data_IF_544303209963
#
_entry.id   IF_544303209963
#
_cell.length_a   1.000
_cell.length_b   1.000
_cell.length_c   1.000
_cell.angle_alpha   90.00
_cell.angle_beta   90.00
_cell.angle_gamma   90.00
#
_symmetry.space_group_name_H-M   'P 1'
#
loop_
_entity.id
_entity.type
_entity.pdbx_description
1 polymer ?
#
# COMPACT_ATOMS: atom_id res chain seq x y z
N UNK A 1 -3.80 16.18 15.37
CA UNK A 1 -2.12 16.10 15.92
C UNK A 1 -0.83 16.48 14.57
N UNK A 2 -0.33 17.47 13.84
CA UNK A 2 0.48 17.29 12.95
C UNK A 2 1.61 16.06 13.47
N UNK A 3 1.27 14.52 13.28
CA UNK A 3 2.79 13.76 13.72
C UNK A 3 3.79 14.33 12.47
N UNK A 4 4.80 13.83 13.64
CA UNK A 4 6.22 14.66 13.08
C UNK A 4 6.68 13.25 11.95
N UNK A 5 6.54 13.21 10.91
CA UNK A 5 7.20 12.51 9.33
C UNK A 5 8.54 11.57 10.07
N UNK A 6 7.97 10.37 9.87
CA UNK A 6 8.84 9.32 10.52
C UNK A 6 10.29 9.70 9.92
N UNK A 7 11.38 10.07 10.86
CA UNK A 7 12.56 10.05 10.58
C UNK A 7 13.75 9.07 10.54
N UNK A 8 14.05 8.37 9.84
CA UNK A 8 15.48 7.45 9.52
C UNK A 8 17.12 8.25 9.33
N UNK A 9 17.71 8.12 9.90
CA UNK A 9 19.26 8.20 9.69
C UNK A 9 19.72 7.34 8.85
N UNK A 10 21.15 7.62 7.97
CA UNK A 10 21.81 6.81 7.18
C UNK A 10 22.40 5.90 7.86
N UNK A 11 23.07 6.00 8.59
CA UNK A 11 23.64 5.06 9.85
C UNK A 11 22.15 4.20 10.61
N UNK A 12 21.55 4.54 10.24
CA UNK A 12 20.73 3.61 11.70
C UNK A 12 20.98 3.79 13.19
N UNK A 13 21.64 5.21 13.45
CA UNK A 13 21.27 5.60 14.98
C UNK A 13 19.85 6.53 15.32
N UNK A 14 19.15 6.97 14.17
CA UNK A 14 17.41 7.02 14.82
C UNK A 14 16.77 6.36 14.06
N UNK A 15 15.94 5.23 14.24
CA UNK A 15 15.12 4.49 13.73
C UNK A 15 13.59 5.18 14.48
N UNK A 16 12.81 5.04 13.86
CA UNK A 16 11.51 5.65 14.12
C UNK A 16 10.59 4.52 15.25
N UNK A 17 9.73 4.93 16.26
CA UNK A 17 9.25 3.63 16.76
C UNK A 17 8.17 3.39 15.79
N UNK A 18 7.77 2.24 15.83
CA UNK A 18 6.53 1.36 15.12
C UNK A 18 5.35 2.41 15.86
N UNK A 19 3.97 2.84 14.61
CA UNK A 19 2.89 2.91 15.15
C UNK A 19 2.17 1.63 14.85
N UNK A 20 1.45 1.24 15.96
CA UNK A 20 0.10 0.00 15.78
C UNK A 20 -0.76 0.21 14.64
N UNK A 21 -0.82 1.15 14.25
CA UNK A 21 -1.74 1.18 12.74
C UNK A 21 -1.04 0.83 11.67
N UNK A 22 0.78 1.27 11.84
CA UNK A 22 1.30 1.10 10.77
C UNK A 22 1.56 -0.77 10.79
N UNK A 23 1.82 -1.22 11.78
CA UNK A 23 1.69 -2.57 12.17
C UNK A 23 0.78 -3.63 11.74
N UNK A 24 -0.34 -3.06 11.45
CA UNK A 24 -1.85 -3.42 11.31
C UNK A 24 -1.63 -3.69 9.70
N UNK A 25 -1.37 -2.35 9.15
CA UNK A 25 -0.92 -1.88 7.62
C UNK A 25 -0.21 -3.05 7.16
N UNK A 26 1.43 -3.27 7.81
CA UNK A 26 2.18 -3.82 7.12
C UNK A 26 1.99 -5.92 7.39
N UNK A 27 1.10 -6.33 8.52
CA UNK A 27 0.59 -7.29 8.47
C UNK A 27 -0.37 -7.81 7.28
N UNK A 28 -2.03 -6.73 7.29
CA UNK A 28 -2.67 -7.17 5.75
C UNK A 28 -1.73 -7.21 4.63
N UNK A 29 -0.59 -5.97 4.48
CA UNK A 29 0.35 -6.08 3.15
C UNK A 29 0.87 -7.57 2.93
N UNK A 30 1.56 -8.00 3.80
CA UNK A 30 2.12 -9.06 3.98
C UNK A 30 1.49 -10.54 3.76
N UNK A 31 0.37 -10.57 4.45
CA UNK A 31 -0.66 -11.61 3.95
C UNK A 31 -0.96 -11.38 2.38
N UNK A 32 -1.90 -10.07 2.21
CA UNK A 32 -2.36 -10.15 0.73
C UNK A 32 -1.03 -10.26 -0.25
N UNK A 33 0.28 -10.39 -0.50
CA UNK A 33 1.21 -10.41 -1.38
C UNK A 33 1.02 -11.58 -1.44
N UNK A 34 1.90 -12.14 -0.11
CA UNK A 34 1.54 -13.97 -0.02
C UNK A 34 0.51 -14.53 -0.75
N UNK A 35 -0.80 -14.52 -0.67
CA UNK A 35 -1.75 -15.25 -1.10
C UNK A 35 -1.52 -14.57 -2.41
N UNK A 36 -1.46 -13.28 -3.19
CA UNK A 36 -1.18 -12.77 -4.19
C UNK A 36 -0.19 -13.63 -4.92
N UNK A 37 0.59 -14.03 -4.65
CA UNK A 37 1.82 -14.38 -4.98
C UNK A 37 1.01 -16.04 -5.65
N UNK A 38 0.77 -16.23 -4.13
CA UNK A 38 -0.04 -18.16 -4.53
C UNK A 38 -0.88 -17.89 -5.10
N UNK A 39 -1.80 -17.41 -5.36
CA UNK A 39 -2.88 -17.82 -6.53
C UNK A 39 -2.26 -17.58 -7.82
N UNK A 40 -2.36 -15.97 -7.92
CA UNK A 40 -1.29 -15.98 -9.49
C UNK A 40 -0.20 -16.60 -10.15
N UNK A 41 0.64 -17.20 -8.91
CA UNK A 41 1.68 -18.00 -9.62
C UNK A 41 0.95 -19.43 -9.55
N UNK A 42 0.91 -19.68 -8.77
CA UNK A 42 0.35 -20.98 -8.44
C UNK A 42 -0.30 -21.28 -9.34
N UNK A 43 -1.59 -20.81 -9.94
CA UNK A 43 -1.96 -21.58 -11.36
C UNK A 43 -1.38 -22.32 -12.28
N UNK A 44 -1.11 -23.80 -12.84
CA UNK A 44 -0.29 -24.51 -13.23
C UNK A 44 0.70 -23.63 -14.44
N UNK A 45 -0.04 -23.93 -15.46
CA UNK A 45 0.62 -24.20 -16.61
C UNK A 45 0.25 -22.04 -17.24
N UNK A 46 -0.50 -21.81 -16.49
CA UNK A 46 -1.27 -20.33 -17.03
C UNK A 46 -0.86 -19.07 -16.26
N UNK A 47 -0.23 -19.55 -14.69
CA UNK A 47 0.20 -18.74 -13.21
C UNK A 47 1.49 -17.70 -14.21
N UNK A 48 0.91 -16.32 -13.36
CA UNK A 48 1.91 -15.13 -13.84
C UNK A 48 2.73 -15.49 -13.51
N UNK A 49 4.17 -15.39 -14.33
CA UNK A 49 5.69 -15.74 -14.05
C UNK A 49 6.65 -14.56 -13.75
N UNK A 50 5.76 -13.10 -14.06
CA UNK A 50 6.27 -11.95 -13.71
C UNK A 50 5.79 -11.01 -12.69
N UNK A 51 6.62 -10.60 -12.14
CA UNK A 51 5.64 -9.76 -11.19
C UNK A 51 6.72 -8.41 -11.01
N UNK A 52 5.90 -7.42 -10.22
CA UNK A 52 6.83 -5.73 -10.69
C UNK A 52 5.75 -5.36 -9.35
N UNK A 53 6.90 -5.36 -8.43
CA UNK A 53 6.18 -4.24 -6.78
C UNK A 53 6.82 -3.00 -6.77
N UNK A 54 5.84 -2.29 -6.44
CA UNK A 54 6.40 -0.75 -6.38
C UNK A 54 6.27 0.01 -5.57
N UNK A 55 6.82 0.18 -4.35
CA UNK A 55 6.54 1.02 -2.69
C UNK A 55 6.68 2.30 -3.46
N UNK A 56 5.55 3.58 -3.38
CA UNK A 56 5.68 4.35 -3.39
C UNK A 56 6.20 5.39 -2.58
N UNK A 57 6.20 5.02 -1.32
CA UNK A 57 6.92 5.74 -0.12
C UNK A 57 7.60 5.15 0.74
N UNK A 58 8.72 4.24 0.15
CA UNK A 58 9.45 3.14 0.85
C UNK A 58 9.74 3.23 2.35
N UNK A 59 9.93 4.81 3.03
CA UNK A 59 11.10 4.92 3.93
C UNK A 59 12.41 4.01 4.42
N UNK A 60 12.51 3.93 5.32
CA UNK A 60 13.75 3.84 5.73
C UNK A 60 13.93 2.08 6.32
N UNK A 61 12.80 1.32 6.00
CA UNK A 61 12.25 -0.01 5.57
C UNK A 61 12.35 -0.98 7.12
N UNK A 62 12.92 0.32 8.42
CA UNK A 62 13.10 -0.21 9.70
C UNK A 62 12.30 0.37 11.31
N UNK A 63 11.96 -0.42 11.81
CA UNK A 63 11.27 0.92 13.02
C UNK A 63 11.58 0.08 14.42
N UNK A 64 11.56 0.89 15.69
CA UNK A 64 11.65 0.65 16.62
C UNK A 64 10.68 -0.13 17.40
N UNK A 65 10.68 -1.50 18.02
CA UNK A 65 9.35 -1.85 18.13
C UNK A 65 9.33 -2.00 19.93
N UNK A 66 8.19 -1.36 20.21
CA UNK A 66 8.29 -1.51 21.78
C UNK A 66 7.94 -2.16 22.65
N UNK A 67 7.10 -3.04 21.90
CA UNK A 67 6.21 -4.41 22.64
C UNK A 67 7.34 -5.68 22.76
N UNK A 68 8.07 -6.15 21.80
CA UNK A 68 9.25 -6.85 21.45
C UNK A 68 10.36 -5.99 21.27
N UNK A 69 11.89 -6.27 21.91
CA UNK A 69 12.89 -5.22 22.09
C UNK A 69 14.01 -5.54 20.86
N UNK A 70 13.21 -6.18 19.80
CA UNK A 70 13.72 -5.98 18.51
C UNK A 70 12.89 -5.57 17.18
N UNK A 71 13.71 -5.06 15.79
CA UNK A 71 13.31 -4.60 14.71
C UNK A 71 11.78 -4.69 14.24
N UNK A 72 11.22 -3.92 14.01
CA UNK A 72 10.09 -4.13 13.25
C UNK A 72 10.10 -3.72 11.69
N UNK A 73 10.41 -4.42 10.44
CA UNK A 73 10.57 -4.09 9.36
C UNK A 73 9.22 -3.59 8.97
N UNK A 74 9.65 -2.92 7.67
CA UNK A 74 8.94 -1.79 6.71
C UNK A 74 8.25 -2.75 5.82
N UNK A 75 7.78 -1.99 5.23
CA UNK A 75 6.48 -2.34 3.51
C UNK A 75 7.77 -2.84 2.62
N UNK A 76 9.13 -2.52 2.31
CA UNK A 76 10.26 -2.95 1.35
C UNK A 76 10.22 -4.49 1.72
N UNK A 77 11.10 -5.01 3.04
CA UNK A 77 11.39 -6.10 2.98
C UNK A 77 10.06 -6.95 3.39
N UNK A 78 8.86 -6.73 3.93
CA UNK A 78 8.05 -7.49 4.21
C UNK A 78 7.37 -7.89 2.33
N UNK A 79 7.54 -6.83 1.68
CA UNK A 79 7.04 -7.08 0.03
C UNK A 79 7.75 -8.16 -0.15
N UNK A 80 9.27 -8.65 -0.02
CA UNK A 80 10.35 -9.70 -0.44
C UNK A 80 9.56 -10.54 0.48
N UNK A 81 9.65 -10.79 1.37
CA UNK A 81 9.61 -11.48 2.23
C UNK A 81 8.26 -12.49 2.17
N UNK A 82 6.92 -12.01 2.26
CA UNK A 82 5.81 -12.20 1.70
C UNK A 82 5.62 -13.17 0.10
N UNK A 83 6.34 -11.98 -0.71
CA UNK A 83 6.54 -13.13 -2.21
C UNK A 83 7.41 -14.25 -2.00
N UNK A 84 8.49 -14.30 -1.41
CA UNK A 84 9.48 -15.64 -0.92
C UNK A 84 8.28 -16.57 -0.33
N UNK A 85 7.67 -16.41 0.37
CA UNK A 85 6.71 -17.34 1.32
C UNK A 85 5.78 -17.57 0.09
N UNK A 86 5.37 -17.04 -0.21
CA UNK A 86 3.83 -16.87 -1.59
C UNK A 86 4.38 -17.72 -2.35
N UNK A 87 5.80 -17.69 -2.43
CA UNK A 87 6.50 -18.31 -4.21
C UNK A 87 6.84 -19.97 -3.49
N UNK A 88 7.04 -20.50 -2.26
CA UNK A 88 7.30 -21.46 -1.65
C UNK A 88 6.42 -22.35 -1.40
N UNK A 89 5.04 -21.36 -0.71
CA UNK A 89 3.37 -22.23 -0.66
C UNK A 89 3.17 -22.79 -1.49
N UNK A 90 3.39 -21.67 -3.36
CA UNK A 90 2.74 -22.46 -4.32
C UNK A 90 3.19 -23.89 -5.00
N UNK A 91 4.29 -24.09 -4.29
CA UNK A 91 5.27 -25.43 -4.59
C UNK A 91 5.37 -25.65 -6.55
N UNK A 92 4.98 -24.93 -6.94
CA UNK A 92 5.39 -24.32 -8.62
C UNK A 92 6.92 -24.48 -9.15
N UNK A 93 7.19 -24.75 -10.10
CA UNK A 93 8.59 -25.44 -10.69
C UNK A 93 8.26 -24.62 -11.63
N UNK A 94 7.89 -23.26 -12.01
CA UNK A 94 8.18 -22.74 -13.25
C UNK A 94 9.08 -21.11 -12.84
N UNK A 95 9.84 -20.78 -13.83
CA UNK A 95 10.65 -19.85 -13.07
C UNK A 95 9.80 -18.39 -12.96
N UNK A 96 10.09 -17.92 -11.47
CA UNK A 96 9.27 -16.80 -11.25
C UNK A 96 10.58 -15.53 -11.63
N UNK A 97 10.09 -14.11 -11.98
CA UNK A 97 10.76 -13.18 -12.14
C UNK A 97 10.30 -11.93 -11.67
N UNK A 98 11.42 -11.74 -10.34
CA UNK A 98 10.58 -10.49 -9.58
C UNK A 98 11.15 -9.35 -9.23
N UNK A 99 11.01 -7.92 -9.98
CA UNK A 99 11.35 -6.84 -9.26
C UNK A 99 10.79 -5.86 -8.71
N UNK A 100 11.43 -5.44 -7.41
CA UNK A 100 10.85 -4.90 -6.68
C UNK A 100 11.45 -2.90 -6.78
N UNK A 101 10.64 -1.98 -7.07
CA UNK A 101 10.84 -0.49 -6.92
C UNK A 101 10.48 0.21 -5.93
N UNK A 102 11.43 0.40 -5.36
CA UNK A 102 11.53 1.51 -3.59
C UNK A 102 11.66 3.00 -4.15
N UNK A 103 10.63 3.46 -4.00
CA UNK A 103 10.72 4.74 -4.05
C UNK A 103 10.39 5.84 -2.73
N UNK A 104 11.37 6.87 -2.60
CA UNK A 104 11.49 7.78 -1.24
C UNK A 104 12.29 8.86 -1.78
N UNK A 105 11.81 9.66 -1.22
CA UNK A 105 12.01 11.64 -1.53
C UNK A 105 12.93 12.01 -0.63
N UNK A 106 13.28 11.09 0.30
CA UNK A 106 14.73 11.85 1.57
C UNK A 106 15.25 10.37 1.31
N UNK A 107 17.14 11.11 0.68
CA UNK A 107 17.75 10.18 0.70
C UNK A 107 18.76 10.03 1.70
N UNK A 108 17.97 10.28 2.97
CA UNK A 108 18.89 9.80 4.20
C UNK A 108 17.79 7.99 4.87
N UNK A 109 16.78 8.20 4.21
CA UNK A 109 15.87 7.41 4.59
C UNK A 109 16.17 6.09 3.57
N UNK A 110 16.31 6.77 2.35
CA UNK A 110 16.51 5.60 1.17
C UNK A 110 18.20 4.72 1.36
N UNK A 111 19.36 5.94 1.98
CA UNK A 111 20.23 5.19 2.57
C UNK A 111 20.06 4.22 3.49
N UNK A 112 19.03 4.42 4.44
CA UNK A 112 19.27 3.82 5.77
C UNK A 112 18.26 2.25 5.52
N UNK A 113 17.51 2.34 4.35
CA UNK A 113 17.08 1.14 3.50
C UNK A 113 18.10 0.56 3.55
N UNK A 114 18.74 0.84 2.18
CA UNK A 114 19.95 0.36 1.68
C UNK A 114 21.19 -0.27 2.38
N UNK A 115 21.72 0.68 3.39
CA UNK A 115 22.86 0.34 4.20
C UNK A 115 22.68 -0.22 5.44
N UNK A 116 21.29 -0.44 6.39
CA UNK A 116 20.53 -0.61 7.60
C UNK A 116 20.06 -1.50 7.31
N UNK A 117 18.87 -1.25 6.50
CA UNK A 117 17.53 -2.34 6.69
C UNK A 117 17.11 -3.76 6.33
N UNK A 118 18.35 -3.14 4.80
CA UNK A 118 18.02 -4.57 3.64
C UNK A 118 19.31 -5.20 4.54
N UNK A 119 20.33 -5.45 4.85
CA UNK A 119 21.63 -5.97 5.27
C UNK A 119 20.95 -6.92 6.75
N UNK A 120 20.44 -6.06 7.68
CA UNK A 120 19.77 -6.54 8.91
C UNK A 120 18.77 -7.61 8.63
N UNK A 121 17.92 -7.69 7.12
CA UNK A 121 16.96 -8.35 7.37
C UNK A 121 17.33 -9.60 6.34
N UNK A 122 19.08 -9.61 6.47
CA UNK A 122 19.57 -10.69 5.55
C UNK A 122 19.16 -10.11 3.91
N UNK A 123 18.88 -8.78 3.65
CA UNK A 123 18.56 -9.00 2.12
C UNK A 123 19.74 -8.08 1.46
N UNK A 124 21.00 -8.40 1.37
CA UNK A 124 22.24 -7.50 1.36
C UNK A 124 22.34 -7.37 -0.16
N UNK A 125 22.52 -8.69 -0.59
CA UNK A 125 22.43 -9.49 -1.73
C UNK A 125 21.88 -8.38 -2.89
N UNK A 126 20.94 -7.78 -2.72
CA UNK A 126 19.82 -7.28 -3.52
C UNK A 126 20.13 -5.09 -3.89
N UNK A 127 21.02 -5.40 -2.40
CA UNK A 127 21.27 -3.53 -2.65
C UNK A 127 22.35 -2.94 -3.61
N UNK A 128 22.81 -4.04 -4.43
CA UNK A 128 23.41 -3.49 -5.70
C UNK A 128 22.63 -3.54 -7.10
N UNK A 129 21.15 -4.06 -6.66
CA UNK A 129 20.30 -3.20 -7.97
C UNK A 129 20.67 -4.31 -9.20
N UNK A 130 21.47 -5.44 -9.21
CA UNK A 130 21.71 -6.46 -10.04
C UNK A 130 20.57 -7.46 -10.21
N UNK A 131 20.36 -8.34 -11.09
CA UNK A 131 20.05 -9.54 -11.31
C UNK A 131 20.60 -10.74 -10.51
N UNK A 132 19.64 -11.19 -9.57
CA UNK A 132 20.00 -12.43 -8.65
C UNK A 132 19.64 -13.29 -8.89
N UNK A 133 19.98 -14.21 -8.63
CA UNK A 133 19.29 -15.71 -9.43
C UNK A 133 19.34 -16.97 -7.94
N UNK A 134 18.12 -17.30 -7.43
CA UNK A 134 17.95 -18.25 -6.47
C UNK A 134 17.35 -19.34 -7.09
N UNK A 135 18.06 -20.40 -6.72
CA UNK A 135 17.70 -21.46 -7.22
C UNK A 135 17.55 -22.73 -5.54
N UNK A 136 16.06 -23.25 -5.74
CA UNK A 136 15.53 -24.43 -4.82
C UNK A 136 14.97 -25.52 -5.18
N UNK A 137 14.19 -26.37 -4.23
CA UNK A 137 13.45 -27.55 -4.92
C UNK A 137 11.92 -27.17 -5.83
N UNK A 138 11.90 -26.11 -5.74
CA UNK A 138 10.37 -25.37 -6.06
C UNK A 138 10.87 -24.71 -7.56
N UNK A 139 12.32 -24.94 -8.01
CA UNK A 139 12.29 -23.92 -8.95
C UNK A 139 13.40 -22.82 -9.36
N UNK A 140 13.73 -22.13 -10.29
CA UNK A 140 14.79 -20.64 -10.00
C UNK A 140 13.65 -19.63 -10.03
N UNK A 141 14.02 -18.63 -9.02
CA UNK A 141 13.64 -17.16 -8.70
C UNK A 141 14.78 -16.10 -9.46
N UNK A 142 14.17 -15.36 -9.82
CA UNK A 142 15.14 -14.12 -10.40
C UNK A 142 14.45 -12.60 -9.14
N UNK A 143 15.31 -12.00 -8.49
CA UNK A 143 15.06 -10.93 -7.79
C UNK A 143 15.72 -9.63 -7.90
N UNK A 144 15.05 -8.90 -8.48
CA UNK A 144 15.68 -7.45 -9.00
C UNK A 144 14.85 -5.67 -7.98
N UNK A 145 15.90 -5.43 -6.68
CA UNK A 145 15.69 -4.33 -6.30
C UNK A 145 16.09 -3.24 -7.05
N UNK A 146 15.47 -2.13 -6.95
CA UNK A 146 15.53 -0.88 -7.76
C UNK A 146 15.05 0.49 -6.81
N UNK A 147 16.37 1.16 -5.98
CA UNK A 147 15.96 2.45 -5.13
C UNK A 147 15.99 3.55 -6.03
N UNK A 148 14.31 4.64 -5.21
CA UNK A 148 15.05 5.80 -6.41
C UNK A 148 14.71 6.55 -5.51
N UNK A 149 15.25 7.87 -5.86
CA UNK A 149 15.18 8.96 -4.46
C UNK A 149 14.66 9.77 -5.41
N UNK A 150 13.36 10.30 -5.29
CA UNK A 150 12.26 11.09 -5.72
C UNK A 150 10.81 10.92 -4.92
N UNK A 151 10.21 12.26 -5.38
CA UNK A 151 8.78 12.03 -5.53
C UNK A 151 8.41 11.21 -6.11
N UNK A 152 6.89 10.32 -5.53
CA UNK A 152 6.16 9.16 -6.37
C UNK A 152 5.99 9.93 -8.00
N UNK A 153 5.06 11.00 -7.68
CA UNK A 153 4.41 11.57 -8.83
C UNK A 153 5.36 11.75 -9.66
N UNK A 154 6.74 12.43 -9.80
CA UNK A 154 7.59 12.66 -10.59
C UNK A 154 8.37 11.08 -11.44
N UNK A 155 8.18 10.03 -10.41
CA UNK A 155 8.61 8.96 -11.34
C UNK A 155 7.60 7.93 -11.16
N UNK A 156 6.57 8.15 -11.36
CA UNK A 156 5.54 7.16 -11.76
C UNK A 156 5.73 7.00 -13.14
N UNK A 157 5.99 7.74 -14.21
CA UNK A 157 6.07 7.72 -15.45
C UNK A 157 6.69 6.88 -16.19
N UNK A 158 8.46 6.63 -15.25
CA UNK A 158 9.45 5.71 -15.76
C UNK A 158 8.88 4.06 -14.79
N UNK A 159 8.46 4.52 -13.86
CA UNK A 159 7.84 3.22 -13.49
C UNK A 159 7.02 2.40 -13.88
N UNK A 160 5.61 3.51 -15.20
CA UNK A 160 4.64 2.59 -15.57
C UNK A 160 5.60 2.21 -16.79
N UNK A 161 6.44 2.75 -17.40
CA UNK A 161 7.41 2.12 -18.73
C UNK A 161 8.06 0.88 -18.57
N UNK A 162 8.80 0.78 -17.16
CA UNK A 162 9.41 -0.17 -16.77
C UNK A 162 8.32 -1.32 -16.55
N UNK A 163 7.09 -1.48 -16.24
CA UNK A 163 5.99 -2.24 -16.08
C UNK A 163 5.48 -2.74 -17.57
N UNK A 164 5.13 -1.84 -18.33
CA UNK A 164 4.64 -1.91 -19.72
C UNK A 164 5.88 -2.70 -20.48
N UNK A 165 7.11 -2.58 -19.99
CA UNK A 165 8.13 -3.50 -20.94
C UNK A 165 8.18 -4.77 -20.14
N UNK A 166 7.92 -4.80 -19.33
CA UNK A 166 8.46 -6.06 -18.48
C UNK A 166 7.46 -6.97 -18.59
N UNK A 167 5.83 -6.37 -19.14
CA UNK A 167 4.71 -7.06 -18.66
C UNK A 167 4.55 -8.26 -17.76
N UNK A 168 3.38 -8.51 -17.21
CA UNK A 168 3.06 -9.70 -16.43
C UNK A 168 2.19 -8.67 -15.30
N UNK A 169 2.03 -9.19 -14.02
CA UNK A 169 1.18 -8.55 -12.84
C UNK A 169 1.93 -7.53 -12.03
N UNK A 170 1.48 -6.14 -11.97
CA UNK A 170 2.09 -5.12 -11.07
C UNK A 170 1.18 -4.75 -10.15
N UNK A 171 2.01 -4.31 -8.85
CA UNK A 171 1.20 -4.34 -7.82
C UNK A 171 2.20 -3.03 -7.50
N UNK A 172 1.18 -1.49 -6.76
CA UNK A 172 1.51 -0.57 -6.47
C UNK A 172 0.93 -0.29 -4.81
N UNK A 173 1.84 -0.37 -3.92
CA UNK A 173 1.78 0.48 -2.86
C UNK A 173 2.08 1.89 -2.36
N UNK A 174 0.94 2.54 -2.62
CA UNK A 174 0.66 3.76 -2.39
C UNK A 174 0.39 4.17 -0.72
N UNK A 175 1.46 5.05 0.14
CA UNK A 175 1.28 5.28 1.57
C UNK A 175 1.36 6.95 1.98
N UNK A 176 0.97 7.58 0.57
CA UNK A 176 0.98 8.75 0.50
C UNK A 176 0.96 9.48 2.48
N UNK A 177 1.62 10.36 2.90
CA UNK A 177 1.60 11.59 3.47
C UNK A 177 0.46 12.42 3.50
N UNK A 178 0.35 13.08 2.08
CA UNK A 178 -0.72 13.73 2.00
C UNK A 178 -1.50 13.46 0.83
N UNK A 179 -2.92 13.78 0.70
CA UNK A 179 -3.77 13.84 -0.43
C UNK A 179 -3.25 14.33 -2.24
N UNK A 180 -2.54 15.11 -1.81
CA UNK A 180 -1.51 15.88 -3.08
C UNK A 180 -0.23 15.19 -3.69
N UNK A 181 0.02 13.89 -2.92
CA UNK A 181 1.33 13.57 -3.06
C UNK A 181 0.87 12.23 -4.59
N UNK A 182 -0.31 11.53 -4.55
CA UNK A 182 -0.60 11.22 -5.53
C UNK A 182 -2.03 11.39 -6.03
N UNK A 183 -1.56 11.77 -7.85
CA UNK A 183 -3.18 12.83 -8.48
C UNK A 183 -3.82 11.51 -9.27
N UNK A 184 -4.93 11.60 -9.34
CA UNK A 184 -6.23 10.62 -9.62
C UNK A 184 -5.33 10.42 -11.17
N UNK A 185 -4.66 11.41 -12.21
CA UNK A 185 -3.90 11.15 -13.17
C UNK A 185 -3.14 9.87 -13.03
N UNK A 186 -2.32 9.81 -12.09
CA UNK A 186 -1.45 8.75 -11.98
C UNK A 186 -2.27 7.58 -11.70
N UNK A 187 -3.41 7.63 -10.73
CA UNK A 187 -4.25 5.98 -10.70
C UNK A 187 -4.53 5.79 -11.82
N UNK A 188 -5.08 6.74 -12.31
CA UNK A 188 -5.68 6.17 -13.54
C UNK A 188 -4.78 5.95 -14.89
N UNK A 189 -3.55 6.36 -14.88
CA UNK A 189 -2.16 5.58 -15.65
C UNK A 189 -1.92 4.51 -14.85
N UNK A 190 -1.58 3.86 -13.67
CA UNK A 190 -1.56 2.66 -13.64
C UNK A 190 -2.66 1.96 -13.55
N UNK A 191 -4.03 2.30 -13.06
CA UNK A 191 -5.36 1.34 -13.41
C UNK A 191 -5.48 0.90 -14.85
N UNK A 192 -4.42 1.84 -16.39
CA UNK A 192 -4.91 1.33 -17.62
C UNK A 192 -3.75 0.13 -17.73
N UNK A 193 -2.58 0.04 -17.10
CA UNK A 193 -1.87 -1.27 -17.41
C UNK A 193 -2.47 -2.26 -17.38
N UNK A 194 -2.44 -3.40 -17.91
CA UNK A 194 -2.74 -5.09 -17.86
C UNK A 194 -2.42 -5.42 -16.43
N UNK A 195 -3.42 -5.58 -15.86
CA UNK A 195 -3.52 -6.65 -14.41
C UNK A 195 -2.05 -6.13 -13.65
N UNK A 196 -2.50 -4.51 -13.55
CA UNK A 196 -2.33 -3.68 -12.58
C UNK A 196 -3.39 -3.90 -11.06
N UNK A 197 -2.09 -3.55 -10.25
CA UNK A 197 -3.24 -3.16 -8.77
C UNK A 197 -2.65 -2.32 -8.07
N UNK A 198 -3.32 -1.51 -7.27
CA UNK A 198 -2.90 -0.70 -6.61
C UNK A 198 -3.67 -0.91 -4.62
N UNK A 199 -2.81 -0.70 -3.59
CA UNK A 199 -3.30 -0.34 -2.45
C UNK A 199 -3.16 1.48 -1.77
N UNK A 200 -3.50 1.60 -1.71
CA UNK A 200 -3.89 3.11 -1.74
C UNK A 200 -4.29 3.42 -0.33
N UNK A 201 -3.22 3.64 0.78
CA UNK A 201 -3.99 4.52 1.79
C UNK A 201 -4.13 5.72 1.55
N UNK A 202 -5.73 5.81 1.87
CA UNK A 202 -7.03 7.30 2.15
C UNK A 202 -6.84 7.36 3.32
N UNK A 203 -6.31 8.51 3.54
CA UNK A 203 -6.46 9.19 5.15
C UNK A 203 -7.83 9.99 5.03
N UNK A 204 -9.10 9.81 6.12
CA UNK A 204 -10.41 10.33 5.82
C UNK A 204 -10.26 11.86 6.31
N UNK A 205 -9.98 12.62 7.11
CA UNK A 205 -9.56 13.49 8.00
C UNK A 205 -8.86 14.46 7.12
N UNK A 206 -8.52 13.81 5.80
CA UNK A 206 -8.13 14.89 4.40
C UNK A 206 -9.19 15.22 3.89
N UNK A 207 -9.65 14.41 4.13
CA UNK A 207 -11.24 14.56 2.80
C UNK A 207 -12.13 16.00 3.75
N UNK A 208 -12.07 15.63 5.47
CA UNK A 208 -12.88 16.68 6.55
C UNK A 208 -12.36 17.57 5.98
N UNK A 209 -11.30 17.90 6.34
CA UNK A 209 -10.46 19.49 6.14
C UNK A 209 -10.43 19.92 4.34
N UNK A 210 -10.44 19.25 3.19
CA UNK A 210 -10.83 19.53 2.02
C UNK A 210 -12.36 20.08 2.11
N UNK A 211 -13.06 19.02 2.18
CA UNK A 211 -14.66 19.78 2.13
C UNK A 211 -15.01 21.28 2.77
N UNK A 212 -14.16 21.43 4.14
CA UNK A 212 -14.19 22.64 4.74
C UNK A 212 -13.68 24.08 4.07
N UNK A 213 -12.66 23.15 3.20
CA UNK A 213 -11.81 24.65 2.45
C UNK A 213 -12.14 24.46 1.01
N UNK A 214 -12.71 23.67 0.38
CA UNK A 214 -12.77 23.38 -1.02
C UNK A 214 -13.12 24.85 -1.95
N UNK A 215 -13.70 26.02 -1.32
CA UNK A 215 -14.14 26.99 -1.64
C UNK A 215 -12.47 27.58 -1.48
N UNK A 216 -11.96 27.69 -0.75
CA UNK A 216 -10.72 28.32 -0.81
C UNK A 216 -9.48 27.85 -0.92
N UNK A 217 -8.92 27.60 0.13
CA UNK A 217 -6.99 27.78 -0.57
C UNK A 217 -6.54 26.26 -1.05
N UNK A 218 -7.46 25.20 -0.98
CA UNK A 218 -7.51 23.83 -1.38
C UNK A 218 -7.98 23.28 -2.85
N UNK A 219 -8.71 24.60 -3.57
CA UNK A 219 -9.76 24.60 -4.42
C UNK A 219 -9.16 23.48 -5.35
N UNK A 220 -8.17 23.88 -5.60
CA UNK A 220 -7.01 23.50 -7.46
C UNK A 220 -7.27 22.25 -7.04
N UNK A 221 -6.47 21.44 -5.63
CA UNK A 221 -5.89 20.41 -5.70
C UNK A 221 -7.43 19.75 -5.49
N UNK A 222 -8.49 19.96 -4.96
CA UNK A 222 -10.11 18.85 -4.94
C UNK A 222 -9.78 18.53 -6.52
N UNK A 223 -10.11 20.08 -7.69
CA UNK A 223 -10.73 19.90 -8.74
C UNK A 223 -9.86 19.15 -9.81
N UNK A 224 -8.36 19.15 -9.56
CA UNK A 224 -6.91 18.92 -10.63
C UNK A 224 -6.58 17.36 -9.82
N UNK A 225 -5.84 17.74 -8.74
CA UNK A 225 -5.42 16.58 -8.21
C UNK A 225 -6.22 15.71 -7.81
N UNK A 226 -7.43 15.72 -7.03
CA UNK A 226 -8.25 14.82 -6.44
C UNK A 226 -9.37 13.92 -7.81
N UNK A 227 -9.69 15.29 -8.38
CA UNK A 227 -10.41 15.60 -9.77
C UNK A 227 -12.41 15.02 -9.04
N UNK A 228 -12.44 15.72 -7.95
CA UNK A 228 -13.97 15.56 -7.19
C UNK A 228 -14.61 16.27 -6.96
N UNK A 229 -14.74 17.44 -8.48
CA UNK A 229 -16.01 18.07 -8.50
C UNK A 229 -16.95 17.39 -9.07
N UNK A 230 -18.20 17.70 -8.42
CA UNK A 230 -19.57 16.65 -7.96
C UNK A 230 -19.50 15.70 -7.35
N UNK A 231 -18.50 15.49 -6.72
CA UNK A 231 -18.40 14.39 -5.87
C UNK A 231 -18.79 15.18 -3.60
N UNK A 232 -18.98 14.34 -3.00
CA UNK A 232 -19.17 14.90 -1.80
C UNK A 232 -20.24 16.12 -1.46
N UNK A 233 -20.96 16.69 -2.69
CA UNK A 233 -21.86 17.55 -2.38
C UNK A 233 -23.22 17.18 -1.68
N UNK A 234 -23.72 16.37 -0.64
CA UNK A 234 -24.09 16.49 0.41
C UNK A 234 -23.59 16.19 2.05
N UNK A 235 -22.09 16.10 1.63
CA UNK A 235 -21.81 16.36 2.98
C UNK A 235 -22.04 17.53 4.18
N UNK A 236 -22.60 16.91 5.21
CA UNK A 236 -22.36 17.48 6.19
C UNK A 236 -20.98 17.98 7.00
N UNK A 237 -20.66 19.00 7.47
CA UNK A 237 -19.55 19.62 7.39
C UNK A 237 -19.31 19.90 8.88
N UNK A 238 -20.83 19.82 9.67
CA UNK A 238 -20.88 19.94 11.29
C UNK A 238 -21.16 18.50 11.44
N UNK A 239 -21.01 17.27 10.92
CA UNK A 239 -21.16 16.16 11.71
C UNK A 239 -20.44 15.25 10.78
N UNK A 240 -19.16 15.71 10.43
CA UNK A 240 -18.28 14.53 9.19
C UNK A 240 -17.79 13.41 10.12
N UNK A 241 -17.82 13.78 12.05
CA UNK A 241 -17.22 12.56 12.95
C UNK A 241 -18.50 11.76 12.55
N UNK A 242 -19.63 11.99 12.50
CA UNK A 242 -20.71 10.81 12.41
C UNK A 242 -20.50 9.70 11.72
N UNK A 243 -20.96 8.68 12.36
CA UNK A 243 -21.31 7.07 11.44
C UNK A 243 -21.81 7.08 10.27
N UNK A 244 -23.00 7.91 9.93
CA UNK A 244 -23.29 8.28 8.58
C UNK A 244 -22.35 9.41 7.69
N UNK A 245 -22.06 10.02 8.52
CA UNK A 245 -21.24 10.38 7.32
C UNK A 245 -19.96 10.37 6.86
N UNK A 246 -19.43 8.71 8.02
CA UNK A 246 -18.04 8.66 7.70
C UNK A 246 -18.23 7.68 6.65
N UNK A 247 -19.50 6.89 6.44
CA UNK A 247 -20.33 6.01 5.82
C UNK A 247 -20.47 6.83 4.61
N UNK A 248 -20.82 7.93 4.20
CA UNK A 248 -21.06 8.72 3.09
C UNK A 248 -19.56 9.27 2.00
N UNK A 249 -18.90 9.51 3.03
CA UNK A 249 -17.04 10.08 2.55
C UNK A 249 -16.73 8.78 2.13
N UNK A 250 -16.65 8.16 2.46
CA UNK A 250 -16.18 6.73 1.95
C UNK A 250 -16.66 6.27 0.78
N UNK A 251 -18.01 6.32 0.86
CA UNK A 251 -19.07 5.49 -0.39
C UNK A 251 -18.42 6.74 -1.54
N UNK A 252 -18.56 7.70 -1.40
CA UNK A 252 -18.49 9.09 -2.52
C UNK A 252 -16.74 8.97 -2.77
N UNK A 253 -15.75 8.24 -2.32
CA UNK A 253 -14.63 7.95 -2.33
C UNK A 253 -14.34 6.80 -3.41
N UNK A 254 -15.33 6.49 -2.88
CA UNK A 254 -15.11 4.88 -3.72
C UNK A 254 -15.93 5.00 -5.12
N UNK A 255 -16.36 5.76 -5.29
CA UNK A 255 -17.29 6.31 -6.25
C UNK A 255 -16.27 6.93 -7.27
N UNK A 256 -15.57 8.22 -6.70
CA UNK A 256 -14.60 8.86 -7.63
C UNK A 256 -13.04 7.89 -7.91
N UNK A 257 -12.59 6.85 -7.06
CA UNK A 257 -11.97 6.38 -7.86
C UNK A 257 -12.36 5.07 -8.52
N UNK A 258 -13.70 4.75 -8.76
CA UNK A 258 -13.85 4.01 -9.79
C UNK A 258 -14.21 5.02 -10.99
N UNK A 259 -14.61 5.86 -11.32
CA UNK A 259 -15.04 6.93 -11.96
C UNK A 259 -14.40 7.59 -12.77
N UNK A 260 -13.20 8.35 -11.86
CA UNK A 260 -12.29 9.37 -12.26
C UNK A 260 -11.16 8.24 -12.41
N UNK A 261 -10.75 7.69 -11.11
CA UNK A 261 -9.74 6.61 -11.63
C UNK A 261 -9.77 5.51 -12.23
N UNK A 262 -10.60 5.13 -13.28
CA UNK A 262 -10.83 4.45 -13.62
C UNK A 262 -10.59 2.36 -13.17
N UNK A 263 -10.48 2.50 -12.00
CA UNK A 263 -10.97 0.96 -11.10
C UNK A 263 -12.47 0.55 -11.25
N UNK A 264 -11.94 -0.59 -12.00
CA UNK A 264 -13.26 -1.44 -12.12
C UNK A 264 -13.89 -2.28 -10.73
N UNK A 265 -12.64 -2.41 -9.92
CA UNK A 265 -13.27 -2.94 -8.67
C UNK A 265 -12.73 -1.49 -7.53
N UNK A 266 -13.11 -1.83 -6.54
CA UNK A 266 -12.18 -0.69 -5.66
C UNK A 266 -13.13 -1.26 -4.39
N UNK A 267 -12.23 -1.95 -3.17
CA UNK A 267 -12.47 -2.21 -1.91
C UNK A 267 -12.14 -1.26 -0.75
N UNK A 268 -12.28 -1.47 0.34
CA UNK A 268 -11.65 -0.33 1.21
C UNK A 268 -11.81 -1.67 2.47
N UNK A 269 -10.63 -1.09 3.77
CA UNK A 269 -10.42 -1.62 5.25
C UNK A 269 -10.24 -0.66 5.80
N UNK A 270 -11.20 -0.29 6.60
CA UNK A 270 -11.05 0.55 7.83
C UNK A 270 -9.52 0.45 8.59
N UNK A 271 -8.98 1.32 9.36
CA UNK A 271 -8.09 1.26 10.12
C UNK A 271 -8.84 2.10 11.24
N UNK A 272 -8.60 1.55 12.84
CA UNK A 272 -9.83 2.32 13.69
C UNK A 272 -9.00 2.44 15.11
N UNK A 273 -8.46 3.57 15.45
CA UNK A 273 -7.65 3.88 16.49
C UNK A 273 -8.37 3.09 17.84
N UNK A 274 -7.79 2.97 19.06
CA UNK A 274 -8.35 2.28 19.95
C UNK A 274 -8.95 3.60 20.78
N UNK A 275 -10.44 2.99 21.37
CA UNK A 275 -11.31 4.16 22.45
C UNK A 275 -11.94 5.02 21.17
N UNK A 276 -11.60 4.88 19.62
CA UNK A 276 -12.13 6.05 18.97
C UNK A 276 -13.34 5.09 18.11
N UNK A 277 -14.37 5.40 17.23
CA UNK A 277 -15.26 4.84 16.91
C UNK A 277 -15.04 5.71 15.55
N UNK A 278 -14.07 6.37 14.89
CA UNK A 278 -14.09 7.29 13.56
C UNK A 278 -12.50 6.36 12.75
N UNK A 279 -13.00 6.01 11.58
CA UNK A 279 -11.99 5.79 10.88
C UNK A 279 -10.27 6.91 10.78
N UNK A 280 -9.67 6.42 10.96
CA UNK A 280 -8.34 7.24 10.29
C UNK A 280 -8.06 7.00 9.11
N UNK A 281 -7.71 5.90 8.47
CA UNK A 281 -8.36 6.15 7.09
C UNK A 281 -8.36 4.60 6.40
N UNK A 282 -8.90 4.97 5.24
CA UNK A 282 -9.18 3.18 4.51
C UNK A 282 -7.83 3.05 3.58
N UNK A 283 -7.78 1.59 3.95
CA UNK A 283 -6.66 1.00 2.82
C UNK A 283 -7.44 0.16 1.90
N UNK A 284 -7.44 1.21 0.66
CA UNK A 284 -8.48 0.84 -0.65
C UNK A 284 -7.47 0.32 -1.62
N UNK A 285 -8.09 -1.31 -2.09
CA UNK A 285 -7.36 -1.67 -3.19
C UNK A 285 -8.38 -1.47 -4.66
N UNK A 286 -7.66 -0.96 -5.27
CA UNK A 286 -7.47 -0.61 -6.49
C UNK A 286 -7.53 -1.62 -7.61
N UNK A 287 -8.56 -2.16 -8.80
CA UNK A 287 -8.08 -3.20 -9.53
C UNK A 287 -9.14 -3.46 -10.51
N UNK A 288 -8.60 -3.95 -12.02
CA UNK A 288 -9.32 -4.38 -13.02
C UNK A 288 -9.69 -5.70 -13.04
N UNK A 289 -9.13 -6.84 -12.31
CA UNK A 289 -9.14 -8.01 -12.66
C UNK A 289 -10.09 -8.67 -10.82
N UNK A 290 -11.01 -9.44 -11.56
CA UNK A 290 -11.70 -10.34 -10.47
C UNK A 290 -11.13 -11.30 -9.73
N UNK A 291 -9.90 -11.81 -9.85
CA UNK A 291 -9.12 -12.77 -8.87
C UNK A 291 -8.43 -12.11 -7.72
N UNK A 292 -7.88 -10.50 -8.26
CA UNK A 292 -7.40 -9.53 -7.38
C UNK A 292 -8.36 -8.81 -6.51
N UNK A 293 -9.45 -8.62 -6.70
CA UNK A 293 -10.67 -8.60 -5.62
C UNK A 293 -11.11 -9.87 -4.55
N UNK A 294 -10.93 -11.20 -5.23
CA UNK A 294 -11.13 -12.40 -4.71
C UNK A 294 -10.25 -12.59 -3.13
N UNK A 295 -8.70 -12.22 -3.54
CA UNK A 295 -7.84 -12.07 -3.09
C UNK A 295 -7.02 -11.06 -1.71
N UNK A 296 -8.04 -10.14 -2.09
CA UNK A 296 -7.71 -9.04 -1.55
C UNK A 296 -9.09 -9.01 -0.05
N UNK A 297 -10.10 -9.55 -0.57
CA UNK A 297 -11.58 -9.71 0.14
C UNK A 297 -10.98 -10.54 1.45
N UNK A 298 -10.61 -11.87 0.63
CA UNK A 298 -10.11 -12.78 1.71
C UNK A 298 -8.76 -12.25 2.44
N UNK A 299 -7.81 -11.90 2.52
CA UNK A 299 -6.84 -11.62 3.28
C UNK A 299 -7.53 -9.97 4.04
N UNK A 300 -8.04 -9.22 3.94
CA UNK A 300 -8.59 -8.51 4.74
C UNK A 300 -9.79 -8.90 5.32
N UNK A 301 -10.60 -10.57 5.24
CA UNK A 301 -11.60 -10.85 5.88
C UNK A 301 -10.76 -11.91 7.12
N UNK A 302 -9.41 -12.26 6.63
CA UNK A 302 -8.37 -12.66 7.83
C UNK A 302 -7.96 -11.79 9.13
N UNK A 303 -7.98 -10.45 9.05
CA UNK A 303 -7.22 -9.63 9.35
C UNK A 303 -8.22 -8.81 10.03
N UNK A 304 -9.49 -8.99 9.73
CA UNK A 304 -10.88 -8.39 10.14
C UNK A 304 -11.21 -8.33 11.76
N UNK A 305 -10.82 -7.41 12.34
CA UNK A 305 -11.36 -7.77 13.85
C UNK A 305 -12.39 -6.89 14.76
N UNK A 306 -13.22 -6.45 13.53
CA UNK A 306 -14.52 -5.60 13.85
C UNK A 306 -15.56 -6.49 14.14
N UNK A 307 -16.26 -6.35 15.20
CA UNK A 307 -17.53 -6.87 15.42
C UNK A 307 -18.41 -6.30 14.57
N UNK A 308 -19.53 -7.44 13.99
CA UNK A 308 -20.86 -7.27 13.30
C UNK A 308 -21.54 -5.86 14.60
N UNK A 309 -21.59 -5.92 15.55
CA UNK A 309 -21.93 -4.51 16.17
C UNK A 309 -21.33 -3.37 15.53
N UNK A 310 -20.49 -3.17 15.35
CA UNK A 310 -19.50 -1.79 14.75
C UNK A 310 -20.21 -2.23 13.03
N UNK A 311 -21.42 -2.17 12.64
CA UNK A 311 -21.54 -2.38 11.71
C UNK A 311 -21.11 -2.63 10.31
N UNK A 312 -20.71 -3.94 9.22
CA UNK A 312 -20.55 -3.97 8.11
C UNK A 312 -20.81 -3.58 7.34
N UNK A 313 -21.90 -2.62 7.35
CA UNK A 313 -22.34 -1.97 6.21
C UNK A 313 -21.76 -0.45 6.42
N UNK A 314 -21.55 0.13 7.27
CA UNK A 314 -20.95 1.41 7.73
C UNK A 314 -19.54 1.25 7.55
N UNK A 315 -18.49 0.26 8.17
CA UNK A 315 -17.22 0.38 8.48
C UNK A 315 -16.40 -0.64 7.06
N UNK A 316 -17.53 -1.57 6.47
CA UNK A 316 -17.21 -2.61 5.75
C UNK A 316 -15.94 -4.02 6.49
N UNK A 317 -15.10 -3.92 5.71
CA UNK A 317 -13.67 -4.98 7.00
C UNK A 317 -13.24 -3.82 7.88
N UNK A 318 -12.14 -4.09 8.69
CA UNK A 318 -11.70 -3.17 9.31
C UNK A 318 -10.75 -3.92 10.51
N UNK A 319 -10.20 -3.44 11.08
CA UNK A 319 -9.07 -3.52 12.33
C UNK A 319 -9.06 -2.16 13.09
N UNK A 320 -9.55 -2.55 14.43
CA UNK A 320 -9.15 -1.71 15.37
C UNK A 320 -8.36 -1.91 16.34
N UNK A 321 -7.32 -1.21 16.22
CA UNK A 321 -6.23 -1.41 16.99
C UNK A 321 -6.37 -1.95 19.14
N UNK A 322 -6.38 -3.21 19.42
CA UNK A 322 -6.46 -3.71 20.47
C UNK A 322 -5.24 -3.25 21.32
N UNK A 323 -5.08 -3.39 22.38
CA UNK A 323 -4.10 -3.36 23.12
C UNK A 323 -3.49 -4.78 22.99
N UNK A 324 -2.04 -4.92 22.22
CA UNK A 324 -1.22 -5.81 22.21
C UNK A 324 -0.66 -5.66 23.56
N UNK A 325 -1.08 -6.46 24.54
CA UNK A 325 -0.66 -6.35 26.00
C UNK A 325 0.70 -7.31 25.78
#
# INVERSE_FOLDING_TARGET
MSEAQAKWSTDGIYIPYIDPHTKAKHQILEEYIKNLIFTLYGKGRYGVTKFTFIDGFCGGGIYNDKDNNNHWYGSPIKIIKAVREGYVKSRRQFRLDVKFIFIEKKQDHLDCLKNYAMPNAGLEELVDEHIHEFNSEFGTRLEQCEFRCGEFEDLVNECLFKVDIRKGHSFFLLDPFGWTDVSMESIRKINSLAGSEILYTYMIDFIKRFLSERYGKQKHGFQEILEADGYYESANLANLDRTGQQWYLRNESMKLFRERGQAKYVFTFSLIPRGEVIVLYYLMHLSKNLTALEVIKESFWEENNLDYQYCFEVYGHGFRTADFL
#
